data_IF_669149844625
#
_entry.id   IF_669149844625
#
_cell.length_a   1.000
_cell.length_b   1.000
_cell.length_c   1.000
_cell.angle_alpha   90.00
_cell.angle_beta   90.00
_cell.angle_gamma   90.00
#
_symmetry.space_group_name_H-M   'P 1'
#
loop_
_entity.id
_entity.type
_entity.pdbx_description
1 polymer ?
#
# COMPACT_ATOMS: atom_id res chain seq x y z
N UNK A 1 -6.66 11.48 12.45
CA UNK A 1 -5.16 11.52 13.11
C UNK A 1 -4.54 11.40 11.43
N UNK A 2 -3.55 12.55 10.98
CA UNK A 2 -2.81 11.78 9.80
C UNK A 2 -1.72 11.08 10.04
N UNK A 3 -1.09 11.00 8.69
CA UNK A 3 -0.18 9.82 8.56
C UNK A 3 1.00 9.85 9.92
N UNK A 4 1.15 11.09 10.43
CA UNK A 4 2.09 11.13 11.31
C UNK A 4 2.24 10.40 12.70
N UNK A 5 0.79 9.87 12.71
CA UNK A 5 0.69 8.74 13.79
C UNK A 5 1.73 7.89 13.83
N UNK A 6 2.17 7.28 13.16
CA UNK A 6 3.27 5.98 12.90
C UNK A 6 4.59 6.63 13.23
N UNK A 7 5.09 8.04 12.96
CA UNK A 7 6.10 7.43 14.25
C UNK A 7 6.07 7.87 15.43
N UNK A 8 5.23 7.62 16.43
CA UNK A 8 4.98 7.07 18.12
C UNK A 8 4.95 5.72 17.79
N UNK A 9 5.44 5.12 17.20
CA UNK A 9 5.47 3.69 17.06
C UNK A 9 7.31 3.66 17.64
N UNK A 10 7.84 4.51 17.13
CA UNK A 10 8.60 4.79 17.16
C UNK A 10 9.53 5.23 18.80
N UNK A 11 8.70 6.30 19.32
CA UNK A 11 9.18 6.55 20.62
C UNK A 11 9.40 5.82 21.61
N UNK A 12 10.18 6.29 22.68
CA UNK A 12 10.16 5.21 24.07
C UNK A 12 9.17 5.22 24.82
N UNK A 13 8.45 7.05 24.97
CA UNK A 13 7.58 7.06 25.49
C UNK A 13 6.19 7.67 24.48
N UNK A 14 5.12 7.35 24.98
CA UNK A 14 3.95 8.03 24.43
C UNK A 14 3.82 9.40 24.84
N UNK A 15 3.79 10.58 24.31
CA UNK A 15 3.82 11.88 24.48
C UNK A 15 2.21 11.69 24.89
N UNK A 16 2.60 12.47 26.45
CA UNK A 16 1.50 12.84 27.21
C UNK A 16 0.07 13.27 26.70
N UNK A 17 -1.05 12.87 26.93
CA UNK A 17 -2.67 12.77 26.29
C UNK A 17 -2.62 12.23 25.08
N UNK A 18 -1.45 11.61 24.58
CA UNK A 18 -2.23 10.31 23.58
C UNK A 18 -2.26 9.13 24.30
N UNK A 19 -3.19 8.26 23.06
CA UNK A 19 -3.42 6.76 23.92
C UNK A 19 -2.16 5.98 23.21
N UNK A 20 -1.20 5.18 24.37
CA UNK A 20 -0.32 4.26 23.97
C UNK A 20 -0.77 3.30 23.07
N UNK A 21 0.48 3.41 22.02
CA UNK A 21 0.69 2.88 21.07
C UNK A 21 1.13 1.02 21.60
N UNK A 22 0.18 -0.19 21.04
CA UNK A 22 0.57 -1.07 20.62
C UNK A 22 1.46 -1.95 19.96
N UNK A 23 2.65 -2.38 20.42
CA UNK A 23 3.58 -2.69 18.97
C UNK A 23 2.72 -3.49 18.19
N UNK A 24 2.23 -3.37 16.77
CA UNK A 24 1.93 -4.93 16.08
C UNK A 24 2.68 -6.13 16.07
N UNK A 25 2.25 -6.95 16.10
CA UNK A 25 2.85 -8.33 15.96
C UNK A 25 3.14 -8.33 14.68
N UNK A 26 2.67 -7.66 13.36
CA UNK A 26 3.28 -8.42 12.04
C UNK A 26 2.91 -6.90 11.77
N UNK A 27 4.58 -6.40 10.92
CA UNK A 27 4.50 -5.00 10.07
C UNK A 27 4.57 -5.36 8.30
N UNK A 28 3.69 -4.78 7.85
CA UNK A 28 3.78 -4.64 6.59
C UNK A 28 4.52 -3.82 6.14
N UNK A 29 5.51 -3.86 5.45
CA UNK A 29 6.20 -2.74 4.46
C UNK A 29 6.17 -2.28 3.05
N UNK A 30 5.54 -1.36 2.79
CA UNK A 30 5.68 -1.24 1.26
C UNK A 30 5.67 0.31 0.67
N UNK A 31 6.81 0.11 -0.32
CA UNK A 31 7.31 1.11 -1.25
C UNK A 31 7.84 2.65 0.11
N UNK A 32 8.17 2.12 1.09
CA UNK A 32 8.33 3.53 1.98
C UNK A 32 9.74 3.22 2.65
N UNK A 33 10.69 3.94 2.84
CA UNK A 33 11.94 3.79 3.79
C UNK A 33 12.18 4.83 4.81
N UNK A 34 11.31 4.36 5.73
CA UNK A 34 11.58 4.85 7.15
C UNK A 34 12.70 5.04 7.71
N UNK A 35 13.60 3.98 7.60
CA UNK A 35 14.93 4.12 8.21
C UNK A 35 16.38 5.24 7.67
N UNK A 36 15.60 6.20 6.52
CA UNK A 36 16.28 7.15 6.41
C UNK A 36 15.59 8.51 5.53
N UNK A 37 13.89 8.16 5.71
CA UNK A 37 12.76 8.56 5.34
C UNK A 37 12.54 9.81 6.57
N UNK A 38 12.99 9.31 8.09
CA UNK A 38 12.96 10.34 9.13
C UNK A 38 14.15 10.71 10.28
N UNK A 39 13.34 11.74 10.98
CA UNK A 39 14.60 12.03 11.53
C UNK A 39 15.39 10.92 12.29
N UNK A 40 16.92 10.81 13.04
CA UNK A 40 17.31 9.92 13.52
C UNK A 40 17.32 8.85 13.18
N UNK A 41 18.25 8.24 11.92
CA UNK A 41 18.57 7.23 11.22
C UNK A 41 18.90 6.03 12.51
N UNK A 42 19.47 6.62 13.28
CA UNK A 42 20.17 5.48 14.36
C UNK A 42 19.05 4.75 15.20
N UNK A 43 18.45 5.47 15.51
CA UNK A 43 16.87 5.35 16.37
C UNK A 43 16.17 4.85 15.96
N UNK A 44 15.91 4.93 14.74
CA UNK A 44 14.66 4.58 13.69
C UNK A 44 15.25 3.09 13.51
N UNK A 45 16.37 3.04 13.09
CA UNK A 45 16.89 1.18 12.79
C UNK A 45 17.36 0.16 13.94
N UNK A 46 17.59 1.17 15.23
CA UNK A 46 17.31 0.54 16.57
C UNK A 46 15.94 0.29 17.06
N UNK A 47 14.94 1.24 16.63
CA UNK A 47 13.05 0.38 16.84
C UNK A 47 12.93 -0.49 15.98
N UNK A 48 13.36 -0.29 14.65
CA UNK A 48 12.62 -1.23 13.99
C UNK A 48 13.34 -2.90 14.09
N UNK A 49 14.37 -3.27 14.79
CA UNK A 49 14.43 -4.55 15.26
C UNK A 49 13.52 -4.66 16.51
N UNK A 50 12.53 -3.85 17.15
CA UNK A 50 11.74 -4.30 17.74
C UNK A 50 10.31 -5.34 17.09
N UNK A 51 10.31 -4.83 16.34
CA UNK A 51 8.76 -5.51 15.52
C UNK A 51 9.39 -7.39 15.80
N UNK A 52 8.15 -8.09 16.10
CA UNK A 52 8.27 -9.14 16.11
C UNK A 52 8.42 -9.88 14.59
N UNK A 53 7.95 -9.46 13.73
CA UNK A 53 7.76 -9.61 12.31
C UNK A 53 7.88 -9.03 11.17
N UNK A 54 8.75 -8.61 10.97
CA UNK A 54 8.33 -7.70 8.79
C UNK A 54 8.42 -8.22 7.71
N UNK A 55 7.21 -8.03 7.13
CA UNK A 55 7.48 -8.52 5.92
C UNK A 55 7.53 -6.82 5.01
N UNK A 56 8.77 -6.88 3.90
CA UNK A 56 8.65 -5.60 3.09
C UNK A 56 8.61 -6.38 1.71
N UNK A 57 7.43 -5.04 0.91
CA UNK A 57 7.36 -5.41 -0.74
C UNK A 57 8.23 -4.57 -1.17
N UNK A 58 9.11 -4.91 -1.87
CA UNK A 58 10.23 -3.80 -2.43
C UNK A 58 10.71 -4.75 -3.69
N UNK A 59 11.12 -3.44 -4.68
CA UNK A 59 11.59 -4.36 -5.89
C UNK A 59 13.41 -3.97 -6.09
N UNK A 60 13.85 -2.94 -4.77
CA UNK A 60 15.02 -2.93 -4.60
C UNK A 60 15.73 -3.41 -3.16
N UNK A 61 16.77 -3.32 -2.65
CA UNK A 61 17.23 -3.21 -1.28
C UNK A 61 17.39 -2.11 -0.63
N UNK A 62 16.76 -1.89 0.09
CA UNK A 62 16.83 -0.25 0.70
C UNK A 62 17.64 -0.68 2.66
N UNK A 63 17.40 0.26 3.09
CA UNK A 63 17.86 0.19 4.61
C UNK A 63 16.99 0.17 4.87
N UNK A 64 15.49 0.21 5.07
CA UNK A 64 14.47 -0.67 5.67
C UNK A 64 13.94 -1.59 5.38
N UNK A 65 14.20 -2.28 4.00
CA UNK A 65 13.46 -3.57 3.80
C UNK A 65 14.92 -4.58 4.55
N UNK A 66 16.46 -4.57 4.52
CA UNK A 66 17.11 -4.98 4.86
C UNK A 66 16.83 -5.65 6.59
N UNK A 67 16.07 -4.95 7.35
CA UNK A 67 15.36 -4.77 8.35
C UNK A 67 13.97 -6.03 8.55
N UNK A 68 13.72 -6.44 7.36
CA UNK A 68 12.61 -7.14 6.87
C UNK A 68 13.12 -8.95 7.39
N UNK A 69 12.12 -9.65 8.05
CA UNK A 69 11.95 -11.16 8.24
C UNK A 69 11.75 -12.06 6.33
N UNK A 70 11.16 -11.09 6.08
CA UNK A 70 10.85 -12.05 4.58
C UNK A 70 10.74 -10.59 3.32
N UNK A 71 10.98 -10.83 2.29
CA UNK A 71 11.09 -9.78 1.48
C UNK A 71 10.28 -10.02 0.48
N UNK A 72 9.48 -9.63 -0.15
CA UNK A 72 8.57 -10.10 -0.99
C UNK A 72 8.86 -9.42 -2.46
N UNK A 73 8.80 -9.50 -3.31
CA UNK A 73 9.33 -9.02 -4.35
C UNK A 73 8.38 -8.29 -5.26
N UNK A 74 7.93 -7.04 -5.07
CA UNK A 74 7.16 -6.03 -5.80
C UNK A 74 7.65 -5.55 -6.97
N UNK A 75 6.16 -5.78 -8.38
CA UNK A 75 6.64 -5.01 -9.21
C UNK A 75 7.32 -3.71 -9.56
N UNK A 76 7.88 -3.11 -10.82
CA UNK A 76 8.64 -2.23 -11.26
C UNK A 76 7.26 -1.35 -11.60
N UNK A 77 7.76 0.35 -11.48
CA UNK A 77 6.86 0.91 -12.08
C UNK A 77 6.81 0.32 -13.90
N UNK A 78 7.94 0.08 -13.91
CA UNK A 78 7.22 0.02 -15.78
C UNK A 78 6.96 -1.38 -16.21
N UNK A 79 6.46 -2.46 -14.97
CA UNK A 79 6.18 -3.49 -15.20
C UNK A 79 4.80 -3.25 -14.54
N UNK A 80 4.31 -2.63 -13.69
CA UNK A 80 2.80 -2.52 -12.99
C UNK A 80 1.71 -1.66 -13.59
N UNK A 81 0.07 -2.20 -13.14
CA UNK A 81 -0.51 -1.28 -13.60
C UNK A 81 -1.17 -0.25 -12.68
N UNK A 82 -0.79 1.04 -12.95
CA UNK A 82 -1.27 1.64 -11.59
C UNK A 82 -2.25 3.10 -12.11
N UNK A 83 -2.97 3.38 -11.29
CA UNK A 83 -3.81 4.30 -11.45
C UNK A 83 -2.96 5.54 -10.70
N UNK A 84 -2.42 6.84 -11.60
CA UNK A 84 -1.89 7.81 -10.67
C UNK A 84 -2.72 9.16 -10.90
N UNK A 85 -2.39 9.55 -9.68
CA UNK A 85 -2.79 11.04 -9.92
C UNK A 85 -2.14 12.03 -10.38
N UNK A 86 -2.54 12.60 -11.48
CA UNK A 86 -1.34 13.27 -11.94
C UNK A 86 -1.96 14.97 -11.37
N UNK A 87 -1.18 15.83 -11.13
CA UNK A 87 -1.71 17.16 -10.83
C UNK A 87 -1.95 17.47 -9.16
N UNK A 88 -1.95 18.48 -8.16
CA UNK A 88 -1.87 18.92 -7.20
C UNK A 88 -1.23 17.99 -6.26
N UNK A 89 0.08 18.53 -5.82
CA UNK A 89 0.81 18.41 -4.37
C UNK A 89 0.09 19.17 -3.47
N UNK A 90 0.42 18.58 -2.62
CA UNK A 90 -0.16 19.29 -0.96
C UNK A 90 0.45 20.87 -0.69
N UNK A 91 1.55 21.04 -1.58
CA UNK A 91 2.02 22.35 -1.69
C UNK A 91 1.98 22.82 -2.78
N UNK A 92 1.03 22.77 -3.95
CA UNK A 92 0.26 23.76 -5.14
C UNK A 92 -0.86 24.11 -4.45
N UNK A 93 -1.76 25.17 -4.26
CA UNK A 93 -2.66 25.90 -3.74
C UNK A 93 -3.76 25.51 -4.97
N UNK A 94 -4.04 25.58 -6.20
CA UNK A 94 -4.72 25.07 -7.25
C UNK A 94 -4.65 23.55 -6.80
N UNK A 95 -4.35 22.82 -6.01
CA UNK A 95 -4.72 21.51 -5.96
C UNK A 95 -5.51 20.72 -6.37
N UNK A 96 -6.80 21.67 -5.20
CA UNK A 96 -8.21 21.15 -5.90
C UNK A 96 -8.47 21.08 -7.52
N UNK A 97 -8.81 22.39 -7.84
CA UNK A 97 -9.15 22.41 -8.99
C UNK A 97 -8.90 21.64 -10.44
N UNK A 98 -7.54 21.49 -10.12
CA UNK A 98 -7.03 20.63 -11.44
C UNK A 98 -6.42 19.62 -11.01
N UNK A 99 -7.09 18.20 -11.09
CA UNK A 99 -7.02 16.83 -10.98
C UNK A 99 -7.28 16.08 -12.14
N UNK A 100 -5.99 15.62 -12.45
CA UNK A 100 -5.86 14.49 -13.64
C UNK A 100 -5.76 13.00 -12.90
N UNK A 101 -5.99 12.33 -13.71
CA UNK A 101 -5.84 10.50 -13.61
C UNK A 101 -5.14 10.05 -14.55
N UNK A 102 -4.14 9.49 -14.60
CA UNK A 102 -3.21 8.57 -15.65
C UNK A 102 -3.22 7.23 -15.40
N UNK A 103 -3.56 6.47 -16.23
CA UNK A 103 -3.85 4.84 -16.01
C UNK A 103 -2.27 4.64 -16.88
N UNK A 104 -1.71 4.32 -15.85
CA UNK A 104 -0.34 3.66 -16.17
C UNK A 104 -0.10 2.17 -16.98
N UNK A 105 0.15 1.89 -17.95
CA UNK A 105 0.25 0.30 -18.74
C UNK A 105 1.59 0.14 -18.50
N UNK A 106 2.39 -1.36 -18.28
CA UNK A 106 3.32 -2.04 -17.68
C UNK A 106 3.59 -1.92 -19.61
N UNK A 107 5.02 -1.44 -19.79
CA UNK A 107 5.88 -1.16 -20.70
C UNK A 107 5.78 -2.64 -20.76
N UNK A 108 6.87 -3.29 -19.72
CA UNK A 108 7.71 -4.70 -19.46
C UNK A 108 6.79 -5.75 -18.99
N UNK A 109 7.24 -6.80 -18.82
CA UNK A 109 6.07 -8.17 -17.98
C UNK A 109 7.29 -7.84 -16.77
N UNK A 110 6.31 -8.47 -15.72
CA UNK A 110 7.63 -8.49 -14.38
C UNK A 110 8.42 -9.91 -14.50
N UNK A 111 9.32 -9.96 -14.21
CA UNK A 111 10.24 -10.25 -14.00
C UNK A 111 10.51 -11.36 -13.06
N UNK A 112 11.38 -12.36 -12.83
CA UNK A 112 11.71 -13.67 -11.53
C UNK A 112 10.16 -13.49 -10.97
N UNK A 113 9.69 -13.82 -9.85
CA UNK A 113 9.10 -13.60 -8.59
C UNK A 113 7.92 -12.54 -8.41
N UNK A 114 8.55 -11.59 -9.17
CA UNK A 114 7.91 -10.25 -9.02
C UNK A 114 6.91 -10.05 -9.21
N UNK A 115 5.89 -9.49 -8.42
CA UNK A 115 3.98 -9.08 -8.46
C UNK A 115 3.98 -8.12 -8.45
N UNK A 116 2.55 -7.62 -8.71
CA UNK A 116 1.90 -6.52 -8.61
C UNK A 116 1.33 -6.61 -6.85
N UNK A 117 1.52 -5.54 -6.31
CA UNK A 117 1.29 -5.53 -4.94
C UNK A 117 0.12 -5.79 -4.34
N UNK A 118 -1.35 -5.21 -5.75
CA UNK A 118 -2.70 -5.57 -5.37
C UNK A 118 -2.84 -7.21 -5.15
N UNK A 119 -2.13 -8.16 -6.41
CA UNK A 119 -2.49 -9.54 -6.57
C UNK A 119 -1.70 -10.05 -5.48
N UNK A 120 -0.44 -9.42 -4.61
CA UNK A 120 -0.11 -9.84 -3.51
C UNK A 120 -0.82 -9.66 -2.43
N UNK A 121 -1.50 -8.78 -2.39
CA UNK A 121 -2.61 -8.35 -1.20
C UNK A 121 -3.63 -9.03 -1.01
N UNK A 122 -4.24 -9.33 -2.03
CA UNK A 122 -5.55 -10.60 -2.72
C UNK A 122 -5.52 -11.66 -2.24
N UNK A 123 -3.84 -12.42 -2.78
CA UNK A 123 -3.53 -13.41 -2.68
C UNK A 123 -3.45 -13.77 -0.94
N UNK A 124 -2.72 -12.85 -0.44
CA UNK A 124 -2.88 -12.75 1.15
C UNK A 124 -4.02 -12.83 1.82
N UNK A 125 -5.24 -11.95 0.89
CA UNK A 125 -6.74 -12.06 1.67
C UNK A 125 -7.24 -12.99 1.88
N UNK A 126 -7.09 -13.97 0.33
CA UNK A 126 -7.26 -15.30 0.46
C UNK A 126 -7.17 -16.68 1.27
N UNK A 127 -5.48 -16.41 1.43
CA UNK A 127 -5.18 -17.55 2.27
C UNK A 127 -5.63 -16.83 3.64
N UNK A 128 -5.27 -16.01 4.17
CA UNK A 128 -6.01 -16.02 5.85
C UNK A 128 -7.68 -15.73 5.80
N UNK A 129 -8.45 -16.14 4.78
CA UNK A 129 -9.66 -16.43 4.80
C UNK A 129 -10.61 -14.93 4.96
N UNK A 130 -9.58 -13.75 4.61
CA UNK A 130 -9.24 -11.98 4.53
C UNK A 130 -10.97 -11.72 3.44
N UNK A 131 -10.54 -12.49 2.36
CA UNK A 131 -11.24 -11.96 1.26
C UNK A 131 -12.71 -11.29 1.17
N UNK A 132 -13.51 -12.23 1.84
CA UNK A 132 -14.48 -11.52 1.89
C UNK A 132 -14.81 -9.98 2.50
N UNK A 133 -14.15 -9.96 3.48
CA UNK A 133 -13.91 -8.85 3.80
C UNK A 133 -12.99 -7.49 3.68
N UNK A 134 -12.24 -8.14 2.50
CA UNK A 134 -11.01 -7.17 2.19
C UNK A 134 -12.19 -6.79 0.42
N UNK A 135 -12.97 -7.37 -0.13
CA UNK A 135 -13.86 -7.06 -1.11
C UNK A 135 -15.06 -6.26 -0.99
N UNK A 136 -15.25 -6.62 0.58
CA UNK A 136 -16.54 -5.69 1.32
C UNK A 136 -16.04 -4.00 1.46
N UNK A 137 -14.68 -3.51 2.04
CA UNK A 137 -13.97 -2.35 2.70
C UNK A 137 -14.06 -1.86 1.05
N UNK A 138 -13.61 -2.53 -0.11
CA UNK A 138 -13.51 -2.24 -1.04
C UNK A 138 -14.50 -1.72 -1.82
N UNK A 139 -15.79 -2.32 -2.00
CA UNK A 139 -17.42 -1.99 -2.44
C UNK A 139 -17.47 -0.79 -1.61
N UNK A 140 -17.42 -1.01 -0.43
CA UNK A 140 -17.45 -0.09 0.34
C UNK A 140 -17.19 1.91 -0.03
N UNK A 141 -15.76 1.69 0.01
CA UNK A 141 -15.31 2.91 -0.83
C UNK A 141 -16.05 3.15 -1.81
N UNK A 142 -16.04 2.46 -2.70
CA UNK A 142 -16.66 2.86 -4.21
C UNK A 142 -17.92 3.09 -4.03
N UNK A 143 -19.32 2.84 -2.67
CA UNK A 143 -20.03 3.48 -2.67
C UNK A 143 -20.27 4.78 -2.26
N UNK A 144 -19.01 5.14 -2.01
CA UNK A 144 -19.44 6.71 -1.57
C UNK A 144 -19.11 7.99 -3.20
N UNK A 145 -18.56 7.19 -4.02
CA UNK A 145 -18.94 8.28 -5.33
C UNK A 145 -19.55 8.19 -6.07
N UNK A 146 -19.69 9.56 -6.40
CA UNK A 146 -21.71 9.48 -7.38
C UNK A 146 -21.84 8.82 -8.06
N UNK A 147 -20.91 7.66 -8.69
CA UNK A 147 -21.57 6.70 -9.80
C UNK A 147 -20.95 5.56 -9.05
N UNK A 148 -21.94 4.88 -9.31
CA UNK A 148 -22.01 2.85 -8.38
C UNK A 148 -21.00 2.37 -9.90
N UNK A 149 -19.90 2.18 -9.19
CA UNK A 149 -19.32 0.84 -9.98
C UNK A 149 -20.17 -0.76 -9.57
N UNK A 150 -20.00 -1.61 -10.29
CA UNK A 150 -20.39 -2.99 -10.14
C UNK A 150 -19.71 -3.36 -9.02
N UNK A 151 -20.63 -3.82 -8.00
CA UNK A 151 -20.20 -4.57 -6.68
C UNK A 151 -19.14 -5.17 -7.18
N UNK A 152 -18.13 -5.77 -6.57
CA UNK A 152 -17.37 -6.67 -6.68
C UNK A 152 -18.19 -7.84 -5.87
N UNK A 153 -17.89 -9.53 -6.30
CA UNK A 153 -18.30 -10.28 -5.56
C UNK A 153 -18.08 -10.47 -4.33
N UNK A 154 -18.33 -10.52 -3.21
CA UNK A 154 -17.35 -11.53 -2.03
C UNK A 154 -16.49 -12.21 -2.28
N UNK A 155 -16.67 -13.10 -2.96
CA UNK A 155 -16.15 -14.63 -2.87
C UNK A 155 -14.82 -14.06 -4.73
N UNK A 156 -14.83 -13.02 -5.26
CA UNK A 156 -13.86 -12.91 -6.68
C UNK A 156 -12.50 -12.73 -5.97
N UNK A 157 -11.82 -13.79 -6.57
CA UNK A 157 -10.18 -13.45 -6.66
C UNK A 157 -9.44 -12.85 -7.99
N UNK A 158 -9.16 -11.65 -7.48
CA UNK A 158 -8.15 -11.09 -8.42
C UNK A 158 -6.98 -11.59 -8.78
N UNK A 159 -6.89 -12.99 -9.78
CA UNK A 159 -5.93 -13.27 -9.67
C UNK A 159 -4.55 -12.52 -10.46
N UNK A 160 -4.60 -11.61 -10.97
CA UNK A 160 -3.56 -10.96 -11.84
C UNK A 160 -4.02 -9.80 -12.00
N UNK A 161 -3.22 -8.52 -12.51
CA UNK A 161 -3.64 -7.17 -12.94
C UNK A 161 -4.54 -7.16 -13.54
N UNK A 162 -4.64 -8.00 -14.76
CA UNK A 162 -5.54 -8.27 -16.23
C UNK A 162 -6.89 -8.36 -15.84
N UNK A 163 -7.22 -9.05 -14.57
CA UNK A 163 -8.83 -9.39 -13.70
C UNK A 163 -9.17 -7.68 -13.13
N UNK A 164 -8.12 -7.21 -12.29
CA UNK A 164 -8.38 -6.03 -12.46
C UNK A 164 -8.75 -4.75 -13.03
N UNK A 165 -7.82 -5.13 -14.16
CA UNK A 165 -8.16 -3.90 -15.34
C UNK A 165 -9.45 -4.13 -15.80
N UNK A 166 -10.43 -5.16 -16.05
CA UNK A 166 -11.48 -5.68 -16.47
C UNK A 166 -12.54 -6.02 -15.60
N UNK A 167 -12.18 -5.42 -14.27
CA UNK A 167 -13.54 -4.94 -13.17
C UNK A 167 -13.52 -3.59 -12.91
N UNK A 168 -12.54 -2.98 -13.07
CA UNK A 168 -12.52 -1.85 -12.23
C UNK A 168 -12.06 -0.42 -13.45
N UNK A 169 -11.22 -0.80 -14.30
CA UNK A 169 -11.19 0.17 -15.38
C UNK A 169 -12.21 0.50 -16.07
N UNK A 170 -13.35 -0.12 -16.79
CA UNK A 170 -14.38 0.38 -17.39
C UNK A 170 -15.34 1.32 -15.91
N UNK A 171 -15.05 1.25 -15.11
CA UNK A 171 -16.08 1.84 -13.71
C UNK A 171 -15.33 2.98 -13.89
N UNK A 172 -14.02 4.02 -14.22
CA UNK A 172 -13.38 5.05 -13.99
C UNK A 172 -13.21 5.51 -15.27
N UNK A 173 -13.72 4.80 -16.36
CA UNK A 173 -13.64 5.36 -17.76
C UNK A 173 -15.03 5.50 -18.11
N UNK A 174 -16.20 5.28 -17.60
CA UNK A 174 -17.53 5.50 -18.07
C UNK A 174 -18.32 6.66 -16.73
#
# INVERSE_FOLDING_TARGET
LGPTHFSWMFLDETPKGLPRVTLPDVWFVYRTNPAISFWDTGAIADKMTRFPFVVAFAYTRDETNQFADVLLPDATDLESLQLIRIGGTKFVEQFWEHQGYALRQPAVTTRGEARVFTDIATALAQRTGLLSAYNAAINKGAATANERPKPISQSAVFSSSKAWRSAIIPQIVA
#
